data_IF_041949619215
#
_entry.id   IF_041949619215
#
_cell.length_a   1.000
_cell.length_b   1.000
_cell.length_c   1.000
_cell.angle_alpha   90.00
_cell.angle_beta   90.00
_cell.angle_gamma   90.00
#
_symmetry.space_group_name_H-M   'P 1'
#
loop_
_entity.id
_entity.type
_entity.pdbx_description
1 polymer ?
#
# COMPACT_ATOMS: atom_id res chain seq x y z
N UNK A 1 1.00 15.25 -6.73
CA UNK A 1 -0.48 14.58 -6.17
C UNK A 1 -0.38 13.32 -4.98
N UNK A 2 -0.78 13.59 -3.98
CA UNK A 2 -0.77 12.68 -2.58
C UNK A 2 -1.83 12.62 -2.37
N UNK A 3 -2.15 11.13 -2.03
CA UNK A 3 -3.44 10.54 -1.37
C UNK A 3 -3.43 11.36 0.12
N UNK A 4 -3.94 12.17 0.76
CA UNK A 4 -4.18 12.99 1.93
C UNK A 4 -5.04 11.65 3.26
N UNK A 5 -4.78 11.34 4.36
CA UNK A 5 -5.24 11.07 5.52
C UNK A 5 -6.83 11.45 5.04
N UNK A 6 -7.47 12.68 4.75
CA UNK A 6 -8.68 13.17 4.76
C UNK A 6 -8.91 12.53 3.23
N UNK A 7 -8.37 12.16 1.96
CA UNK A 7 -9.08 12.21 0.96
C UNK A 7 -9.56 10.34 1.07
N UNK A 8 -10.49 10.32 0.07
CA UNK A 8 -11.21 8.67 0.19
C UNK A 8 -10.17 7.69 -0.57
N UNK A 9 -10.28 6.69 0.62
CA UNK A 9 -9.28 5.69 0.69
C UNK A 9 -8.99 5.06 -0.38
N UNK A 10 -7.96 4.46 -1.18
CA UNK A 10 -8.09 4.00 -2.56
C UNK A 10 -8.95 2.59 -3.07
N UNK A 11 -9.21 2.22 -1.09
CA UNK A 11 -9.68 0.61 -0.92
C UNK A 11 -11.53 0.49 -1.27
N UNK A 12 -11.55 2.11 -1.42
CA UNK A 12 -13.12 2.44 -1.42
C UNK A 12 -13.34 3.02 -2.87
N UNK A 13 -12.39 3.23 -3.61
CA UNK A 13 -12.37 3.70 -4.96
C UNK A 13 -13.14 2.58 -5.81
N UNK A 14 -14.20 3.24 -6.88
CA UNK A 14 -15.11 2.32 -7.89
C UNK A 14 -14.36 2.76 -8.99
N UNK A 15 -13.80 0.96 -9.38
CA UNK A 15 -13.48 0.58 -10.70
C UNK A 15 -14.10 1.52 -11.92
N UNK A 16 -13.23 2.48 -12.85
CA UNK A 16 -13.85 3.30 -13.65
C UNK A 16 -12.99 2.21 -14.98
N UNK A 17 -13.74 2.21 -16.37
CA UNK A 17 -13.04 1.84 -17.56
C UNK A 17 -11.46 1.67 -17.67
N UNK A 18 -10.47 0.96 -17.73
CA UNK A 18 -9.36 1.26 -18.04
C UNK A 18 -8.49 1.09 -16.78
N UNK A 19 -9.06 1.31 -15.49
CA UNK A 19 -8.24 1.58 -14.47
C UNK A 19 -8.02 0.68 -13.78
N UNK A 20 -6.93 0.02 -13.48
CA UNK A 20 -5.97 -0.88 -12.44
C UNK A 20 -6.38 -0.43 -11.03
N UNK A 21 -6.81 -1.33 -9.55
CA UNK A 21 -7.28 -0.89 -8.75
C UNK A 21 -6.90 -2.53 -8.19
N UNK A 22 -6.02 -2.12 -6.74
CA UNK A 22 -5.32 -3.15 -6.59
C UNK A 22 -5.21 -3.12 -5.05
N UNK A 23 -4.45 -3.35 -4.01
CA UNK A 23 -4.02 -3.46 -2.63
C UNK A 23 -3.63 -1.97 -2.30
N UNK A 24 -4.50 -1.11 -1.64
CA UNK A 24 -4.01 0.13 -1.44
C UNK A 24 -3.16 0.77 -2.45
N UNK A 25 -3.22 0.19 -3.78
CA UNK A 25 -2.60 1.27 -4.60
C UNK A 25 -3.85 1.40 -6.04
N UNK A 26 -3.73 2.03 -6.91
CA UNK A 26 -4.48 2.20 -8.39
C UNK A 26 -3.55 2.62 -9.39
N UNK A 27 -3.63 2.31 -10.81
CA UNK A 27 -3.09 3.02 -11.86
C UNK A 27 -4.47 3.25 -12.66
N UNK A 28 -3.85 4.73 -12.49
CA UNK A 28 -5.17 5.27 -13.76
C UNK A 28 -5.17 5.37 -15.14
N UNK A 29 -6.10 5.40 -16.22
CA UNK A 29 -6.38 4.83 -17.55
C UNK A 29 -6.46 6.97 -17.71
N UNK A 30 -4.75 7.09 -18.38
CA UNK A 30 -4.12 8.41 -18.87
C UNK A 30 -4.28 8.52 -20.73
N UNK A 31 -4.93 7.37 -21.00
CA UNK A 31 -5.29 7.39 -22.40
C UNK A 31 -6.14 8.62 -23.04
N UNK A 32 -5.32 10.01 -23.73
CA UNK A 32 -6.31 10.49 -24.26
C UNK A 32 -6.04 12.07 -23.29
N UNK A 33 -5.21 11.75 -22.04
CA UNK A 33 -4.87 12.68 -21.06
C UNK A 33 -3.36 13.60 -21.43
N UNK A 34 -2.94 14.79 -20.74
CA UNK A 34 -2.07 15.27 -20.94
C UNK A 34 -0.64 14.57 -19.57
N UNK A 35 -1.47 13.53 -19.01
CA UNK A 35 -0.76 12.48 -17.46
C UNK A 35 0.58 11.63 -18.19
N UNK A 36 1.36 11.73 -17.20
CA UNK A 36 2.05 10.38 -17.65
C UNK A 36 2.23 9.16 -16.94
N UNK A 37 1.77 7.95 -18.01
CA UNK A 37 1.73 7.05 -17.08
C UNK A 37 1.84 6.49 -15.57
N UNK A 38 0.93 6.60 -14.47
CA UNK A 38 1.97 6.28 -13.34
C UNK A 38 1.15 5.85 -12.22
N UNK A 39 1.48 5.13 -10.82
CA UNK A 39 1.13 4.32 -9.67
C UNK A 39 0.80 5.31 -8.65
N UNK A 40 -0.80 5.77 -8.37
CA UNK A 40 -0.96 6.14 -7.06
C UNK A 40 -0.78 4.85 -5.93
N UNK A 41 -0.36 5.43 -4.94
CA UNK A 41 -0.41 4.38 -3.81
C UNK A 41 -0.72 5.27 -2.37
N UNK A 42 -1.53 4.79 -1.60
CA UNK A 42 -1.76 5.72 -0.49
C UNK A 42 -0.87 5.01 1.01
N UNK A 43 0.10 6.08 0.71
CA UNK A 43 1.31 6.46 1.58
C UNK A 43 1.11 5.89 2.90
N UNK A 44 -0.09 6.52 3.58
CA UNK A 44 -0.45 6.34 4.88
C UNK A 44 -0.66 4.96 5.29
N UNK A 45 -1.55 4.43 4.49
CA UNK A 45 -1.52 3.22 4.70
C UNK A 45 -0.10 1.99 4.42
N UNK A 46 0.48 2.19 3.27
CA UNK A 46 1.61 1.55 3.34
C UNK A 46 2.88 1.77 4.56
N UNK A 47 2.62 2.99 5.04
CA UNK A 47 3.71 3.15 6.38
C UNK A 47 3.08 2.48 7.79
N UNK A 48 1.72 2.56 7.91
CA UNK A 48 1.54 1.72 8.63
C UNK A 48 1.62 -0.02 8.14
N UNK A 49 1.47 -0.52 7.54
CA UNK A 49 1.45 -1.69 6.82
C UNK A 49 3.10 -2.04 7.15
N UNK A 50 4.04 -1.62 6.63
CA UNK A 50 5.56 -2.00 7.23
C UNK A 50 5.90 -1.85 8.18
N UNK A 51 5.78 -0.80 9.23
CA UNK A 51 5.67 -0.66 10.74
C UNK A 51 5.26 -1.95 10.84
N UNK A 52 3.65 -1.94 10.94
CA UNK A 52 3.23 -3.16 11.51
C UNK A 52 3.90 -4.86 11.49
N UNK A 53 4.71 -5.07 10.14
CA UNK A 53 5.65 -5.82 10.09
C UNK A 53 6.87 -6.36 10.50
N UNK A 54 6.85 -5.08 10.38
CA UNK A 54 8.50 -4.84 11.86
C UNK A 54 8.42 -5.19 13.49
N UNK A 55 7.06 -4.57 13.52
CA UNK A 55 6.43 -4.75 14.50
C UNK A 55 6.10 -6.63 15.43
N UNK A 56 5.92 -7.15 14.46
CA UNK A 56 5.45 -8.83 14.51
C UNK A 56 6.49 -9.11 14.92
N UNK A 57 6.41 -10.13 15.82
CA UNK A 57 7.66 -10.78 16.24
C UNK A 57 8.15 -11.95 14.89
N UNK A 58 9.72 -11.94 15.26
CA UNK A 58 10.33 -12.71 13.86
C UNK A 58 9.78 -14.22 14.26
N UNK A 59 9.53 -14.57 13.28
CA UNK A 59 8.94 -16.14 12.61
C UNK A 59 7.20 -16.27 12.93
N UNK A 60 6.42 -15.56 12.91
CA UNK A 60 5.20 -15.29 12.92
C UNK A 60 4.73 -14.63 11.58
N UNK A 61 4.18 -15.58 10.94
CA UNK A 61 2.94 -14.84 9.63
C UNK A 61 3.05 -13.02 9.77
N UNK A 62 3.85 -13.10 8.49
CA UNK A 62 3.74 -11.74 7.99
C UNK A 62 4.80 -10.37 8.43
N UNK A 63 5.51 -11.14 9.64
CA UNK A 63 6.42 -10.92 10.10
C UNK A 63 7.93 -10.35 9.08
N UNK A 64 8.49 -9.07 9.06
CA UNK A 64 9.61 -8.09 8.71
C UNK A 64 10.66 -7.68 9.33
N UNK A 65 11.86 -8.87 9.04
CA UNK A 65 12.93 -9.02 10.03
C UNK A 65 13.96 -7.96 9.35
N UNK A 66 15.10 -7.70 9.62
CA UNK A 66 16.68 -7.28 9.44
C UNK A 66 17.64 -8.55 9.54
N UNK A 67 18.68 -8.73 8.87
CA UNK A 67 19.68 -9.29 9.27
C UNK A 67 20.77 -8.66 9.94
N UNK A 68 21.44 -9.83 10.59
CA UNK A 68 23.03 -8.87 11.39
C UNK A 68 22.54 -9.90 12.73
N UNK A 69 23.59 -9.28 13.64
CA UNK A 69 23.91 -9.87 15.10
C UNK A 69 23.57 -8.87 16.00
N UNK A 70 24.07 -7.85 15.98
CA UNK A 70 23.66 -6.57 16.99
C UNK A 70 22.83 -5.96 16.33
N UNK A 71 21.98 -5.44 17.31
CA UNK A 71 21.15 -4.21 16.82
C UNK A 71 21.01 -2.62 16.90
N UNK A 72 22.94 -2.41 16.84
CA UNK A 72 23.65 -1.25 16.31
C UNK A 72 23.78 -1.62 14.95
N UNK A 73 24.11 -2.78 14.45
CA UNK A 73 24.30 -3.11 12.82
C UNK A 73 23.17 -2.38 11.47
N UNK A 74 21.81 -2.27 11.87
CA UNK A 74 21.07 -1.17 11.25
C UNK A 74 20.37 0.25 11.99
N UNK A 75 21.37 1.09 12.56
CA UNK A 75 21.10 2.06 13.41
C UNK A 75 20.47 3.09 12.95
N UNK A 76 21.41 3.15 11.70
CA UNK A 76 20.68 4.50 10.74
C UNK A 76 19.49 4.00 10.17
N UNK A 77 19.54 2.64 9.75
CA UNK A 77 18.02 2.42 9.00
C UNK A 77 17.26 2.58 10.05
N UNK A 78 17.47 2.48 11.30
CA UNK A 78 16.10 2.42 12.07
C UNK A 78 15.53 4.27 12.55
N UNK A 79 16.58 4.87 12.30
CA UNK A 79 16.60 5.98 12.52
C UNK A 79 15.13 6.87 11.25
N UNK A 80 16.40 6.49 9.87
CA UNK A 80 15.18 6.53 8.38
C UNK A 80 13.72 5.97 8.53
N UNK A 81 13.75 4.69 9.31
CA UNK A 81 11.98 4.18 8.87
C UNK A 81 11.61 4.33 10.62
N UNK A 82 11.85 4.13 11.65
CA UNK A 82 10.73 4.67 13.20
C UNK A 82 11.25 6.64 13.63
N UNK A 83 12.35 6.61 13.30
CA UNK A 83 13.00 7.91 13.68
C UNK A 83 12.66 9.20 12.78
N UNK A 84 12.26 9.36 11.60
CA UNK A 84 12.17 10.14 10.73
C UNK A 84 10.63 10.77 10.57
N UNK A 85 9.59 10.09 11.39
CA UNK A 85 8.41 10.29 10.72
C UNK A 85 7.14 9.95 12.26
N UNK A 86 6.63 10.88 12.41
CA UNK A 86 5.66 10.49 13.67
C UNK A 86 4.05 10.19 12.67
N UNK A 87 3.08 9.37 13.44
CA UNK A 87 1.71 9.25 13.10
C UNK A 87 1.02 9.69 14.05
N UNK A 88 0.17 10.49 14.04
CA UNK A 88 -1.60 10.62 14.55
C UNK A 88 -2.47 9.88 13.91
N UNK A 89 -3.35 9.33 14.72
CA UNK A 89 -4.67 8.38 14.48
C UNK A 89 -5.63 9.09 14.31
N UNK A 90 -6.11 8.98 13.11
CA UNK A 90 -7.00 9.94 12.43
C UNK A 90 -8.51 9.08 12.18
N UNK A 91 -9.67 9.79 12.57
CA UNK A 91 -10.78 8.83 11.89
C UNK A 91 -11.69 9.55 10.95
N UNK A 92 -11.74 9.00 10.17
CA UNK A 92 -12.21 9.69 8.51
C UNK A 92 -12.63 8.49 7.93
N UNK A 93 -13.92 8.89 7.51
CA UNK A 93 -14.28 8.16 6.45
C UNK A 93 -14.87 6.97 6.73
N UNK A 94 -15.06 6.51 7.85
CA UNK A 94 -15.76 5.15 8.78
C UNK A 94 -14.61 4.09 8.64
N UNK A 95 -13.41 4.63 8.63
CA UNK A 95 -12.38 4.07 9.24
C UNK A 95 -11.52 4.76 9.60
N UNK A 96 -10.54 4.07 10.78
CA UNK A 96 -9.01 4.80 11.61
C UNK A 96 -7.81 4.51 10.69
N UNK A 97 -7.30 5.95 10.21
CA UNK A 97 -6.00 6.17 9.60
C UNK A 97 -5.13 6.53 10.24
N UNK A 98 -3.99 5.91 10.42
CA UNK A 98 -2.38 7.26 10.91
C UNK A 98 -2.11 7.61 9.61
N UNK A 99 -2.50 9.05 9.85
CA UNK A 99 -1.82 10.47 8.98
C UNK A 99 -0.51 10.49 9.63
N UNK A 100 0.67 10.05 8.68
CA UNK A 100 1.89 10.55 8.82
C UNK A 100 2.48 11.74 8.39
N UNK A 101 3.25 12.18 9.47
CA UNK A 101 3.83 13.34 9.26
C UNK A 101 5.35 13.22 9.52
N UNK A 102 6.42 14.27 8.37
CA UNK A 102 7.70 14.06 8.57
C UNK A 102 8.37 14.83 10.03
N UNK A 103 9.24 14.49 10.72
CA UNK A 103 10.04 15.45 11.63
C UNK A 103 10.66 16.70 11.23
N UNK A 104 9.91 17.45 11.53
CA UNK A 104 10.48 18.95 11.21
C UNK A 104 12.24 18.61 11.91
N UNK A 105 12.67 18.01 12.68
CA UNK A 105 13.83 18.18 13.33
C UNK A 105 15.02 16.64 12.32
N UNK A 106 14.23 16.00 11.78
CA UNK A 106 14.77 14.71 10.87
C UNK A 106 14.07 14.27 9.46
N UNK A 107 14.26 15.46 8.41
CA UNK A 107 13.42 15.03 7.46
C UNK A 107 13.94 13.71 6.65
N UNK A 108 14.89 12.55 6.69
CA UNK A 108 15.36 11.75 6.20
C UNK A 108 14.69 10.68 6.88
N UNK A 109 13.99 10.06 5.34
CA UNK A 109 12.84 9.53 5.20
C UNK A 109 13.17 8.93 4.08
N UNK A 110 13.98 9.15 3.31
CA UNK A 110 14.21 8.21 1.72
C UNK A 110 14.07 6.91 1.94
N UNK A 111 14.86 6.56 2.87
CA UNK A 111 15.29 5.06 3.04
C UNK A 111 13.51 4.06 3.47
N UNK A 112 12.92 5.06 4.15
CA UNK A 112 11.52 4.15 4.46
C UNK A 112 10.40 4.31 3.49
N UNK A 113 10.63 6.04 2.41
CA UNK A 113 9.54 5.63 1.26
C UNK A 113 10.19 4.87 -0.02
N UNK A 114 11.04 4.76 0.22
CA UNK A 114 12.22 3.34 -0.78
C UNK A 114 11.14 1.67 -0.46
N UNK A 115 11.68 1.54 0.75
CA UNK A 115 10.64 0.43 1.60
C UNK A 115 9.09 0.09 1.14
N UNK A 116 8.63 1.73 1.47
CA UNK A 116 7.53 1.32 1.38
C UNK A 116 6.80 1.62 -0.32
N UNK A 117 7.44 1.95 -0.88
CA UNK A 117 7.31 1.91 -2.41
C UNK A 117 7.78 0.70 -3.17
N UNK A 118 8.72 -0.38 -2.73
CA UNK A 118 8.85 -1.61 -3.25
C UNK A 118 8.01 -2.59 -2.09
N UNK A 119 7.45 -2.49 -1.05
CA UNK A 119 6.10 -3.25 -0.33
C UNK A 119 4.76 -2.85 -1.44
N UNK A 120 4.35 -1.65 -1.66
CA UNK A 120 3.38 -1.21 -2.52
C UNK A 120 3.87 -2.17 -4.34
N UNK A 121 5.30 -2.35 -4.40
CA UNK A 121 5.23 -2.46 -6.07
C UNK A 121 5.29 -4.43 -5.92
N UNK A 122 5.55 -4.63 -4.56
CA UNK A 122 5.66 -6.35 -4.74
C UNK A 122 3.93 -6.52 -4.06
N UNK A 123 3.17 -5.83 -3.77
CA UNK A 123 1.53 -6.33 -3.87
C UNK A 123 1.35 -6.25 -5.86
N UNK A 124 1.75 -4.99 -6.12
CA UNK A 124 1.23 -5.15 -7.54
C UNK A 124 1.09 -6.14 -8.40
N UNK A 125 2.65 -6.59 -8.05
CA UNK A 125 2.93 -8.35 -8.89
C UNK A 125 2.00 -9.12 -8.16
N UNK A 126 1.79 -9.27 -7.15
CA UNK A 126 0.70 -9.95 -6.48
C UNK A 126 1.32 -11.49 -5.40
N UNK A 127 2.34 -10.34 -5.08
CA UNK A 127 3.04 -10.98 -3.65
C UNK A 127 1.63 -10.40 -2.12
N UNK A 128 1.70 -11.33 -1.46
CA UNK A 128 0.29 -11.07 -0.49
C UNK A 128 0.59 -11.77 0.55
N UNK A 129 0.64 -11.43 1.88
CA UNK A 129 0.73 -12.10 2.86
C UNK A 129 -0.92 -13.10 3.05
N UNK A 130 -0.69 -14.30 4.00
CA UNK A 130 -1.58 -14.85 4.15
C UNK A 130 -2.66 -13.98 5.46
N UNK A 131 -3.84 -13.90 4.58
CA UNK A 131 -4.71 -13.67 5.23
C UNK A 131 -5.26 -11.84 4.21
N UNK A 132 -4.24 -11.98 3.56
CA UNK A 132 -4.81 -10.77 2.74
C UNK A 132 -5.37 -11.08 1.28
N UNK A 133 -5.80 -12.05 1.57
CA UNK A 133 -6.28 -12.11 -0.20
C UNK A 133 -7.70 -11.42 0.02
N UNK A 134 -7.75 -10.68 -0.74
CA UNK A 134 -8.82 -10.07 -1.48
C UNK A 134 -10.18 -10.88 -1.46
N UNK A 135 -11.03 -10.80 -1.26
CA UNK A 135 -11.80 -11.59 -1.29
C UNK A 135 -12.47 -12.05 -2.97
N UNK A 136 -12.26 -13.13 -3.79
CA UNK A 136 -12.18 -13.68 -4.96
C UNK A 136 -12.37 -13.08 -6.04
N UNK A 137 -12.31 -12.29 -6.31
CA UNK A 137 -13.46 -11.12 -7.05
C UNK A 137 -14.33 -12.25 -8.35
N UNK A 138 -15.28 -12.13 -7.87
CA UNK A 138 -16.58 -13.41 -9.20
C UNK A 138 -16.08 -13.13 -10.16
N UNK A 139 -15.54 -14.79 -10.63
CA UNK A 139 -15.87 -14.35 -11.93
C UNK A 139 -16.19 -14.32 -13.04
N UNK A 140 -15.77 -13.46 -13.71
CA UNK A 140 -16.78 -13.06 -14.86
C UNK A 140 -17.41 -14.20 -15.61
N UNK A 141 -18.18 -14.59 -15.19
CA UNK A 141 -18.64 -15.85 -16.39
C UNK A 141 -18.56 -15.37 -17.96
N UNK A 142 -17.30 -15.97 -18.76
CA UNK A 142 -17.42 -15.91 -20.05
C UNK A 142 -18.42 -16.60 -20.45
N UNK A 143 -19.95 -15.96 -21.04
CA UNK A 143 -20.65 -16.33 -21.77
C UNK A 143 -19.83 -16.54 -23.36
N UNK A 144 -20.30 -17.22 -24.44
CA UNK A 144 -20.00 -17.46 -25.15
C UNK A 144 -21.37 -16.62 -25.94
N UNK A 145 -21.12 -17.01 -27.49
CA UNK A 145 -22.53 -16.55 -28.13
C UNK A 145 -23.54 -18.03 -28.07
N UNK A 146 -23.43 -18.98 -27.89
CA UNK A 146 -23.60 -20.18 -27.84
C UNK A 146 -25.03 -19.86 -26.48
N UNK A 147 -23.90 -19.52 -25.38
CA UNK A 147 -25.01 -19.10 -23.42
C UNK A 147 -25.81 -18.99 -24.28
N UNK A 148 -26.32 -17.61 -25.02
CA UNK A 148 -26.74 -16.69 -24.66
C UNK A 148 -27.89 -16.84 -25.46
N UNK A 149 -27.78 -17.66 -26.66
CA UNK A 149 -29.27 -18.88 -27.03
C UNK A 149 -30.34 -19.20 -26.56
N UNK A 150 -31.21 -18.25 -26.08
CA UNK A 150 -32.27 -19.34 -24.94
C UNK A 150 -33.24 -20.05 -25.75
N UNK A 151 -33.22 -21.44 -25.42
CA UNK A 151 -34.25 -22.33 -25.76
C UNK A 151 -35.58 -22.12 -25.28
#
# INVERSE_FOLDING_TARGET
MGIKAGSKPVSMYQKRPGWQIGHNWYVPNVTGTQEFPHVCVDVNYWKSFVHERLAVTPGDPGSMTLFGKSASDHALFAEHVAGSETWTPTHGHGRDVHEWKTKPTRPDNHWFDCLVGCAAAASMIGVKLPGMDAARGRQRKRYTQADLVRR
#
